data_IF_409095194189
#
_entry.id   IF_409095194189
#
_cell.length_a   1.000
_cell.length_b   1.000
_cell.length_c   1.000
_cell.angle_alpha   90.00
_cell.angle_beta   90.00
_cell.angle_gamma   90.00
#
_symmetry.space_group_name_H-M   'P 1'
#
loop_
_entity.id
_entity.type
_entity.pdbx_description
1 polymer ?
#
# COMPACT_ATOMS: atom_id res chain seq x y z
N UNK A 1 -28.71 -10.59 37.89
CA UNK A 1 -27.91 -11.11 36.54
C UNK A 1 -28.83 -10.46 35.16
N UNK A 2 -28.41 -9.72 34.57
CA UNK A 2 -28.91 -9.82 33.01
C UNK A 2 -27.27 -9.59 32.38
N UNK A 3 -27.52 -10.66 31.57
CA UNK A 3 -25.84 -10.87 30.51
C UNK A 3 -26.50 -10.55 29.16
N UNK A 4 -26.21 -8.90 28.96
CA UNK A 4 -26.10 -8.27 27.80
C UNK A 4 -24.93 -9.16 26.73
N UNK A 5 -25.67 -10.01 25.54
CA UNK A 5 -24.69 -10.25 24.65
C UNK A 5 -24.70 -9.27 24.07
N UNK A 6 -23.31 -8.45 23.96
CA UNK A 6 -22.88 -7.69 22.60
C UNK A 6 -22.82 -8.52 21.29
N UNK A 7 -23.63 -8.16 20.80
CA UNK A 7 -22.95 -8.28 19.60
C UNK A 7 -22.47 -8.16 18.40
N UNK A 8 -21.35 -8.54 18.51
CA UNK A 8 -20.10 -8.59 17.50
C UNK A 8 -20.78 -7.93 16.32
N UNK A 9 -20.56 -6.76 15.81
CA UNK A 9 -20.79 -5.77 14.60
C UNK A 9 -19.37 -6.84 13.21
N UNK A 10 -20.10 -7.66 13.00
CA UNK A 10 -19.41 -8.35 11.77
C UNK A 10 -18.85 -7.45 10.69
N UNK A 11 -17.46 -7.12 11.17
CA UNK A 11 -16.79 -6.34 9.99
C UNK A 11 -17.04 -6.67 8.73
N UNK A 12 -17.56 -5.57 7.89
CA UNK A 12 -17.36 -5.90 6.25
C UNK A 12 -16.02 -6.91 5.94
N UNK A 13 -16.13 -8.09 5.51
CA UNK A 13 -15.04 -8.36 4.88
C UNK A 13 -14.75 -8.14 3.34
N UNK A 14 -13.80 -7.62 2.60
CA UNK A 14 -13.20 -7.43 1.64
C UNK A 14 -13.90 -8.46 0.68
N UNK A 15 -14.89 -8.18 -0.49
CA UNK A 15 -15.19 -9.64 -1.22
C UNK A 15 -14.35 -10.33 -1.76
N UNK A 16 -14.33 -11.72 -1.15
CA UNK A 16 -13.42 -12.33 -1.87
C UNK A 16 -12.95 -12.10 -3.08
N UNK A 17 -12.12 -12.02 -3.41
CA UNK A 17 -11.21 -11.77 -4.81
C UNK A 17 -10.58 -12.82 -5.67
N UNK A 18 -11.64 -13.46 -6.33
CA UNK A 18 -11.33 -14.88 -7.09
C UNK A 18 -10.21 -14.15 -7.62
N UNK A 19 -8.87 -14.57 -7.35
CA UNK A 19 -7.55 -14.43 -8.04
C UNK A 19 -7.26 -15.11 -9.34
N UNK A 20 -8.05 -16.08 -9.74
CA UNK A 20 -8.04 -16.89 -10.87
C UNK A 20 -8.68 -15.69 -12.05
N UNK A 21 -10.04 -15.46 -11.29
CA UNK A 21 -10.33 -14.64 -12.58
C UNK A 21 -9.44 -13.16 -12.50
N UNK A 22 -9.08 -12.98 -11.40
CA UNK A 22 -8.64 -11.58 -11.79
C UNK A 22 -7.83 -11.63 -12.87
N UNK A 23 -6.48 -13.01 -12.35
CA UNK A 23 -5.64 -13.63 -13.36
C UNK A 23 -6.21 -13.41 -15.10
N UNK A 24 -6.80 -14.25 -14.96
CA UNK A 24 -7.81 -14.05 -16.54
C UNK A 24 -8.29 -12.75 -16.68
N UNK A 25 -9.11 -11.94 -16.33
CA UNK A 25 -9.20 -10.62 -16.87
C UNK A 25 -8.23 -9.64 -16.81
N UNK A 26 -6.68 -10.02 -16.44
CA UNK A 26 -5.35 -9.12 -16.76
C UNK A 26 -4.60 -9.62 -17.49
N UNK A 27 -5.21 -10.79 -17.98
CA UNK A 27 -4.59 -11.35 -18.98
C UNK A 27 -5.13 -10.72 -20.57
N UNK A 28 -6.19 -10.97 -20.76
CA UNK A 28 -7.51 -10.42 -21.46
C UNK A 28 -7.30 -9.36 -21.86
N UNK A 29 -7.15 -8.20 -21.31
CA UNK A 29 -6.52 -7.02 -20.75
C UNK A 29 -5.11 -6.86 -21.86
N UNK A 30 -3.98 -7.09 -21.58
CA UNK A 30 -2.50 -7.25 -22.03
C UNK A 30 -3.02 -8.32 -23.06
N UNK A 31 -3.84 -9.15 -23.46
CA UNK A 31 -3.42 -9.43 -24.82
C UNK A 31 -4.20 -8.63 -26.10
N UNK A 32 -5.31 -7.76 -25.18
CA UNK A 32 -6.08 -6.51 -26.03
C UNK A 32 -5.01 -5.50 -26.27
N UNK A 33 -4.48 -5.15 -25.52
CA UNK A 33 -3.00 -3.90 -25.76
C UNK A 33 -2.01 -4.16 -26.36
N UNK A 34 -2.12 -5.82 -27.32
CA UNK A 34 -0.69 -6.20 -28.00
C UNK A 34 0.65 -6.81 -26.56
N UNK A 35 0.34 -7.02 -25.95
CA UNK A 35 1.77 -7.41 -24.56
C UNK A 35 2.06 -8.91 -24.29
N UNK A 36 2.15 -9.02 -25.51
CA UNK A 36 2.38 -10.69 -25.42
C UNK A 36 3.36 -11.03 -24.24
N UNK A 37 4.54 -10.43 -24.17
CA UNK A 37 5.94 -10.67 -23.12
C UNK A 37 5.26 -10.70 -22.12
N UNK A 38 4.27 -9.57 -22.03
CA UNK A 38 3.71 -9.23 -20.10
C UNK A 38 2.95 -10.27 -19.71
N UNK A 39 2.13 -10.78 -21.01
CA UNK A 39 0.60 -12.10 -20.66
C UNK A 39 1.52 -13.43 -20.43
N UNK A 40 2.78 -13.83 -21.12
CA UNK A 40 3.40 -14.79 -20.88
C UNK A 40 4.24 -14.65 -19.62
N UNK A 41 5.21 -13.65 -19.10
CA UNK A 41 5.12 -13.02 -17.63
C UNK A 41 4.43 -13.15 -16.47
N UNK A 42 2.88 -12.66 -16.71
CA UNK A 42 1.82 -13.15 -16.08
C UNK A 42 1.51 -15.36 -15.77
N UNK A 43 2.14 -15.41 -16.82
CA UNK A 43 1.46 -16.96 -16.93
C UNK A 43 2.34 -17.63 -16.03
N UNK A 44 3.63 -17.20 -16.00
CA UNK A 44 4.46 -18.30 -15.66
C UNK A 44 4.98 -17.73 -13.97
N UNK A 45 4.06 -17.07 -13.28
CA UNK A 45 4.25 -16.95 -12.08
C UNK A 45 3.53 -17.71 -11.53
N UNK A 46 3.82 -18.58 -10.07
CA UNK A 46 3.61 -19.69 -9.77
C UNK A 46 2.71 -19.26 -8.45
N UNK A 47 3.00 -18.00 -7.91
CA UNK A 47 2.26 -17.14 -6.97
C UNK A 47 1.39 -15.67 -7.91
N UNK A 48 -0.14 -15.80 -7.62
CA UNK A 48 -1.09 -14.60 -8.51
C UNK A 48 -0.70 -13.41 -7.54
N UNK A 49 0.30 -13.28 -6.40
CA UNK A 49 0.52 -12.00 -5.77
C UNK A 49 1.73 -11.76 -5.32
N UNK A 50 1.51 -10.59 -5.00
CA UNK A 50 3.21 -10.02 -4.50
C UNK A 50 3.86 -11.02 -3.48
N UNK A 51 5.01 -11.32 -3.01
CA UNK A 51 5.67 -12.24 -2.18
C UNK A 51 5.43 -11.09 -0.89
N UNK A 52 4.54 -11.36 0.03
CA UNK A 52 4.78 -10.91 1.15
C UNK A 52 5.50 -11.80 2.08
N UNK A 53 6.70 -11.28 2.99
CA UNK A 53 7.44 -11.87 4.28
C UNK A 53 7.09 -11.10 5.09
N UNK A 54 7.02 -11.62 6.39
CA UNK A 54 7.35 -11.08 7.66
C UNK A 54 8.58 -11.14 7.85
N UNK A 55 8.96 -10.05 8.17
CA UNK A 55 10.80 -10.01 9.36
C UNK A 55 10.33 -9.44 10.56
N UNK A 56 11.01 -9.72 11.51
CA UNK A 56 11.21 -9.12 12.52
C UNK A 56 12.25 -7.84 12.90
N UNK A 57 11.73 -6.42 12.66
CA UNK A 57 12.46 -5.92 13.14
C UNK A 57 13.78 -6.37 13.81
N UNK A 58 15.23 -6.37 14.08
CA UNK A 58 16.07 -7.41 15.03
C UNK A 58 16.31 -5.79 16.42
N UNK A 59 16.23 -4.60 15.86
CA UNK A 59 16.33 -3.54 16.63
C UNK A 59 15.39 -3.28 17.91
N UNK A 60 14.34 -3.32 18.27
CA UNK A 60 13.60 -3.08 18.86
C UNK A 60 12.92 -3.74 20.10
N UNK A 61 13.08 -3.19 21.10
CA UNK A 61 12.19 -4.60 22.08
C UNK A 61 10.84 -4.04 22.43
N UNK A 62 9.88 -5.27 22.51
CA UNK A 62 8.61 -5.45 21.45
C UNK A 62 8.58 -5.97 19.79
N UNK A 63 9.41 -6.19 19.48
CA UNK A 63 9.33 -6.73 17.65
C UNK A 63 7.95 -6.49 17.17
N UNK A 64 7.67 -5.95 16.37
CA UNK A 64 6.26 -5.94 15.84
C UNK A 64 6.51 -6.50 14.25
N UNK A 65 6.26 -7.30 14.33
CA UNK A 65 6.21 -7.78 12.72
C UNK A 65 6.10 -6.77 11.93
N UNK A 66 7.29 -6.53 10.63
CA UNK A 66 7.08 -5.95 9.40
C UNK A 66 6.62 -6.73 8.60
N UNK A 67 5.60 -6.69 7.66
CA UNK A 67 5.28 -6.69 6.53
C UNK A 67 6.50 -6.32 4.93
N UNK A 68 6.89 -7.35 4.85
CA UNK A 68 8.21 -6.53 3.66
C UNK A 68 7.45 -7.72 2.34
N UNK A 69 7.23 -6.33 0.99
CA UNK A 69 6.20 -6.52 -0.28
C UNK A 69 7.71 -6.71 -1.24
N UNK A 70 7.63 -7.80 -1.61
CA UNK A 70 9.01 -7.75 -2.58
C UNK A 70 7.86 -7.80 -3.78
N UNK A 71 8.37 -6.94 -5.01
CA UNK A 71 8.05 -7.50 -5.94
C UNK A 71 9.24 -7.46 -7.20
N UNK A 72 9.98 -8.08 -6.51
CA UNK A 72 11.16 -9.17 -7.14
C UNK A 72 10.34 -9.95 -7.97
N UNK A 73 10.71 -10.34 -9.21
CA UNK A 73 10.15 -10.88 -10.08
C UNK A 73 8.76 -11.07 -10.50
N UNK A 74 8.34 -9.87 -9.84
CA UNK A 74 6.66 -10.18 -10.23
C UNK A 74 6.11 -9.55 -11.24
N UNK A 75 5.41 -9.37 -12.37
CA UNK A 75 4.87 -8.51 -13.01
C UNK A 75 4.55 -7.56 -13.18
N UNK A 76 4.41 -7.09 -11.49
CA UNK A 76 3.81 -5.61 -10.95
C UNK A 76 4.97 -4.66 -10.63
N UNK A 77 6.46 -5.74 -10.93
CA UNK A 77 6.82 -4.73 -11.00
C UNK A 77 7.37 -3.94 -12.20
N UNK A 78 6.92 -4.47 -13.49
CA UNK A 78 7.03 -3.87 -14.53
C UNK A 78 5.87 -2.57 -14.61
N UNK A 79 4.46 -2.51 -14.28
CA UNK A 79 3.86 -1.99 -14.14
C UNK A 79 4.11 -0.37 -13.32
N UNK A 80 4.37 -0.42 -11.87
CA UNK A 80 4.88 0.33 -11.40
C UNK A 80 6.15 0.58 -11.78
N UNK A 81 7.37 0.25 -12.20
CA UNK A 81 8.00 0.78 -13.54
C UNK A 81 7.52 1.82 -14.04
N UNK A 82 6.54 1.12 -14.68
CA UNK A 82 5.81 2.09 -15.99
C UNK A 82 5.17 3.20 -15.29
N UNK A 83 4.62 3.56 -14.47
CA UNK A 83 3.72 4.26 -13.24
C UNK A 83 4.83 5.23 -12.88
N UNK A 84 5.67 4.71 -12.10
CA UNK A 84 6.68 5.66 -11.55
C UNK A 84 7.77 6.45 -13.00
N UNK A 85 8.11 5.63 -13.98
CA UNK A 85 8.17 7.02 -14.79
C UNK A 85 7.58 7.88 -15.24
N UNK A 86 6.00 7.81 -14.97
CA UNK A 86 5.73 8.63 -15.42
C UNK A 86 5.20 9.60 -14.73
N UNK A 87 4.98 9.40 -13.19
CA UNK A 87 4.58 10.25 -12.30
C UNK A 87 5.98 10.55 -12.26
N UNK A 88 7.48 10.09 -12.41
CA UNK A 88 8.25 11.50 -12.19
C UNK A 88 8.70 12.34 -12.82
N UNK A 89 7.86 12.20 -14.57
CA UNK A 89 7.81 13.45 -15.12
C UNK A 89 6.78 14.40 -15.01
N UNK A 90 5.31 13.71 -13.79
CA UNK A 90 4.86 15.15 -13.14
C UNK A 90 5.44 16.44 -12.21
N UNK A 91 5.49 17.58 -12.53
CA UNK A 91 5.98 18.69 -11.82
C UNK A 91 5.14 18.24 -10.42
N UNK A 92 5.52 17.66 -9.26
CA UNK A 92 4.91 17.71 -7.75
C UNK A 92 5.04 19.07 -7.75
N UNK A 93 4.15 20.47 -7.46
CA UNK A 93 4.41 21.32 -7.05
C UNK A 93 3.49 21.56 -5.64
N UNK A 94 4.27 20.54 -4.93
CA UNK A 94 3.34 20.09 -3.61
C UNK A 94 3.87 21.27 -2.46
N UNK A 95 3.16 22.61 -1.71
CA UNK A 95 3.60 23.58 -1.33
C UNK A 95 3.65 23.15 0.02
N UNK A 96 3.33 21.92 0.64
CA UNK A 96 3.86 20.80 1.67
C UNK A 96 4.21 20.09 2.19
N UNK A 97 4.79 19.99 0.89
CA UNK A 97 6.39 18.97 0.97
C UNK A 97 7.26 19.53 1.39
N UNK A 98 7.30 18.43 2.63
CA UNK A 98 7.98 18.40 3.64
C UNK A 98 9.64 17.44 4.13
N UNK A 99 10.68 17.99 3.75
CA UNK A 99 12.12 17.38 3.81
C UNK A 99 12.22 16.33 4.65
N UNK A 100 12.04 17.02 6.05
CA UNK A 100 11.91 15.87 7.42
C UNK A 100 11.39 17.09 8.32
N UNK A 101 10.86 15.87 9.15
CA UNK A 101 10.23 16.54 10.84
C UNK A 101 10.74 17.91 11.27
N UNK A 102 11.93 18.14 11.23
CA UNK A 102 12.33 19.68 12.07
C UNK A 102 11.92 20.65 11.66
N UNK A 103 11.62 21.06 9.83
CA UNK A 103 10.96 21.61 9.27
C UNK A 103 9.21 22.18 10.02
N UNK A 104 9.05 21.00 10.54
CA UNK A 104 7.35 21.05 10.94
C UNK A 104 7.34 21.24 12.40
N UNK A 105 8.46 20.64 12.93
CA UNK A 105 9.07 21.70 14.05
C UNK A 105 8.97 22.74 14.50
N UNK A 106 9.82 23.49 13.41
CA UNK A 106 10.38 25.10 13.34
C UNK A 106 9.14 25.67 12.90
N UNK A 107 8.05 25.13 11.87
CA UNK A 107 7.30 25.96 12.36
C UNK A 107 5.99 26.29 13.39
N UNK A 108 6.02 24.97 13.43
CA UNK A 108 5.22 24.33 14.81
C UNK A 108 5.79 25.91 16.00
N UNK A 109 6.70 25.72 16.35
CA UNK A 109 7.67 26.32 17.36
C UNK A 109 7.57 27.91 17.27
N UNK A 110 7.66 28.33 15.43
CA UNK A 110 7.49 29.77 15.26
C UNK A 110 5.95 30.39 15.50
N UNK A 111 5.39 29.23 16.13
CA UNK A 111 3.55 29.74 16.00
C UNK A 111 2.72 29.35 17.35
N UNK A 112 3.67 28.97 18.17
CA UNK A 112 3.00 28.92 19.80
C UNK A 112 1.97 29.66 20.06
N UNK A 113 2.59 31.04 19.85
CA UNK A 113 1.14 31.74 20.36
C UNK A 113 0.08 31.81 19.42
N UNK A 114 -0.24 31.22 18.77
CA UNK A 114 -1.45 31.09 17.71
C UNK A 114 -2.48 29.91 18.12
N UNK A 115 -3.55 29.46 18.73
CA UNK A 115 -4.39 29.00 18.92
C UNK A 115 -4.88 27.98 17.85
N UNK A 116 -4.29 26.57 17.54
CA UNK A 116 -4.44 25.64 16.73
C UNK A 116 -4.65 24.54 17.24
N UNK A 117 -5.50 24.03 16.24
CA UNK A 117 -6.43 22.70 16.25
C UNK A 117 -5.50 21.48 15.26
N UNK A 118 -4.51 20.75 15.91
CA UNK A 118 -4.38 19.72 15.01
C UNK A 118 -5.07 18.44 15.04
N UNK A 119 -5.08 17.73 14.06
CA UNK A 119 -5.59 16.30 13.41
C UNK A 119 -4.18 15.71 13.19
N UNK A 120 -4.48 14.11 13.82
CA UNK A 120 -3.25 12.95 13.36
C UNK A 120 -4.42 12.01 12.43
N UNK A 121 -4.05 11.88 11.30
CA UNK A 121 -4.48 10.47 10.61
C UNK A 121 -3.39 9.35 10.44
N UNK A 122 -4.00 7.82 11.56
CA UNK A 122 -3.18 6.98 11.11
C UNK A 122 -3.91 6.14 10.12
N UNK A 123 -2.79 5.33 9.16
CA UNK A 123 -3.43 4.73 8.07
C UNK A 123 -3.07 3.16 8.69
N UNK A 124 -3.77 2.73 9.22
CA UNK A 124 -3.76 1.16 9.44
C UNK A 124 -3.57 0.19 9.01
N UNK A 125 -4.21 0.25 7.44
CA UNK A 125 -4.42 -0.66 6.49
C UNK A 125 -4.21 -0.04 5.25
N UNK A 126 -2.42 -0.21 4.42
CA UNK A 126 -2.47 0.34 3.02
C UNK A 126 -2.08 -1.11 2.06
N UNK A 127 -2.05 -2.10 3.12
CA UNK A 127 -1.90 -3.29 1.73
C UNK A 127 -2.59 -4.70 2.59
N UNK A 128 -3.77 -4.47 3.20
CA UNK A 128 -4.64 -5.70 3.69
C UNK A 128 -5.91 -5.22 3.28
N UNK A 129 -5.99 -6.70 2.22
CA UNK A 129 -7.48 -6.91 1.90
C UNK A 129 -8.09 -8.03 2.38
#
# INVERSE_FOLDING_TARGET
MRSGKKKEKKTKLCPQINLKDAKRKACNMLDKLNLCSLVRSVNKQERLALNLFFSAKTHKIDMPFRVIISERDTWQKCVASWLQRYLKLLPINDPFLVNNSSQIVGFLRQHVSTRRVGVSIDIKDLYYS
#
